data_IF_189403953386
#
_entry.id   IF_189403953386
#
_cell.length_a   1.000
_cell.length_b   1.000
_cell.length_c   1.000
_cell.angle_alpha   90.00
_cell.angle_beta   90.00
_cell.angle_gamma   90.00
#
_symmetry.space_group_name_H-M   'P 1'
#
loop_
_entity.id
_entity.type
_entity.pdbx_description
1 polymer ?
#
# COMPACT_ATOMS: atom_id res chain seq x y z
N UNK A 1 -7.48 47.24 9.39
CA UNK A 1 -6.56 46.40 9.94
C UNK A 1 -7.14 45.08 9.93
N UNK A 2 -6.47 43.63 9.57
CA UNK A 2 -6.47 42.78 9.88
C UNK A 2 -8.36 42.14 9.47
N UNK A 3 -8.16 41.47 8.39
CA UNK A 3 -9.58 39.94 7.92
C UNK A 3 -9.46 39.04 9.08
N UNK A 4 -10.25 38.69 9.21
CA UNK A 4 -10.12 37.48 9.94
C UNK A 4 -11.51 36.37 9.48
N UNK A 5 -10.89 35.78 8.21
CA UNK A 5 -11.65 34.38 7.55
C UNK A 5 -11.02 33.35 7.94
N UNK A 6 -11.28 32.55 8.54
CA UNK A 6 -10.65 31.16 8.73
C UNK A 6 -12.00 30.67 9.61
N UNK A 7 -12.83 29.78 9.44
CA UNK A 7 -12.75 28.13 9.91
C UNK A 7 -14.21 27.21 8.95
N UNK A 8 -13.19 26.59 7.91
CA UNK A 8 -14.06 26.16 6.80
C UNK A 8 -13.46 24.08 7.21
N UNK A 9 -14.33 23.79 7.76
CA UNK A 9 -14.34 22.36 7.42
C UNK A 9 -13.02 21.34 7.37
N UNK A 10 -12.73 20.59 8.72
CA UNK A 10 -11.97 19.34 9.05
C UNK A 10 -13.20 18.27 9.49
N UNK A 11 -13.48 17.86 8.06
CA UNK A 11 -14.24 16.84 7.84
C UNK A 11 -13.60 15.19 8.23
N UNK A 12 -13.13 14.62 9.27
CA UNK A 12 -12.62 13.52 9.78
C UNK A 12 -13.45 12.83 9.04
N UNK A 13 -12.34 11.76 7.84
CA UNK A 13 -13.09 10.69 7.48
C UNK A 13 -11.98 9.96 8.03
N UNK A 14 -12.99 8.90 8.96
CA UNK A 14 -12.47 7.88 9.60
C UNK A 14 -12.96 6.98 8.79
N UNK A 15 -11.88 6.09 8.06
CA UNK A 15 -12.21 4.97 7.15
C UNK A 15 -11.79 3.84 7.77
N UNK A 16 -12.79 3.46 8.68
CA UNK A 16 -12.64 1.51 9.59
C UNK A 16 -12.82 0.73 8.36
N UNK A 17 -11.97 -0.22 7.77
CA UNK A 17 -12.21 -1.17 6.88
C UNK A 17 -12.07 -2.23 8.00
N UNK A 18 -12.82 -2.91 8.76
CA UNK A 18 -12.00 -4.25 9.56
C UNK A 18 -12.38 -5.48 8.12
N UNK A 19 -10.91 -5.85 7.67
CA UNK A 19 -11.10 -7.23 7.00
C UNK A 19 -10.38 -8.25 7.51
N UNK A 20 -10.80 -9.00 7.75
CA UNK A 20 -9.98 -10.53 8.20
C UNK A 20 -8.54 -10.57 8.78
N UNK A 21 -7.92 -10.74 10.14
CA UNK A 21 -7.23 -11.02 10.61
C UNK A 21 -7.41 -12.84 10.25
N UNK A 22 -6.87 -12.65 9.22
CA UNK A 22 -6.28 -14.42 8.84
C UNK A 22 -4.95 -14.59 9.75
N UNK A 23 -4.77 -15.70 10.46
CA UNK A 23 -3.24 -15.65 11.60
C UNK A 23 -2.38 -16.03 10.26
N UNK A 24 -1.29 -15.83 10.00
CA UNK A 24 -0.31 -16.06 9.88
C UNK A 24 0.47 -16.94 10.40
N UNK A 25 0.17 -18.34 9.98
CA UNK A 25 0.60 -19.03 10.17
C UNK A 25 1.98 -19.51 9.60
N UNK A 26 3.05 -19.25 10.31
CA UNK A 26 4.41 -20.14 9.54
C UNK A 26 4.07 -21.17 9.06
N UNK A 27 4.78 -21.95 8.42
CA UNK A 27 4.56 -23.39 7.98
C UNK A 27 3.27 -23.55 6.85
N UNK A 28 3.08 -23.82 5.64
CA UNK A 28 3.70 -25.89 5.63
C UNK A 28 3.81 -25.61 4.00
N UNK A 29 5.30 -25.84 4.26
CA UNK A 29 6.21 -25.64 2.96
C UNK A 29 5.53 -27.20 1.92
N UNK A 30 4.36 -27.33 2.22
CA UNK A 30 3.47 -28.93 1.59
C UNK A 30 3.96 -28.61 -0.19
N UNK A 31 4.13 -27.95 -0.83
CA UNK A 31 4.88 -27.99 -2.21
C UNK A 31 5.75 -27.14 -2.42
N UNK A 32 6.81 -27.41 -2.96
CA UNK A 32 8.11 -27.11 -3.34
C UNK A 32 8.16 -25.61 -3.92
N UNK A 33 8.07 -24.96 -3.08
CA UNK A 33 8.08 -23.30 -3.88
C UNK A 33 6.97 -22.39 -3.90
N UNK A 34 5.90 -22.81 -3.11
CA UNK A 34 4.34 -21.77 -2.98
C UNK A 34 4.67 -21.34 -2.22
N UNK A 35 4.67 -19.86 -2.14
CA UNK A 35 4.32 -18.78 -1.26
C UNK A 35 2.72 -18.00 -1.39
N UNK A 36 2.75 -17.20 0.28
CA UNK A 36 1.70 -16.32 0.18
C UNK A 36 1.76 -15.07 -0.46
N UNK A 37 1.50 -14.13 -0.74
CA UNK A 37 1.51 -12.62 -1.54
C UNK A 37 -0.25 -12.06 -0.80
N UNK A 38 -0.21 -10.59 -0.53
CA UNK A 38 -1.31 -9.80 -0.83
C UNK A 38 -1.14 -8.69 -1.58
N UNK A 39 -2.09 -8.23 -2.04
CA UNK A 39 -2.58 -7.08 -3.19
C UNK A 39 -2.96 -5.78 -2.35
N UNK A 40 -2.96 -4.78 -2.79
CA UNK A 40 -3.90 -3.48 -2.26
C UNK A 40 -3.39 -2.02 -3.51
N UNK A 41 -4.67 -1.63 -3.48
CA UNK A 41 -5.00 -0.93 -4.70
C UNK A 41 -4.72 0.83 -3.37
N UNK A 42 -3.95 1.67 -4.53
CA UNK A 42 -3.57 3.12 -4.06
C UNK A 42 -5.34 3.59 -4.57
N UNK A 43 -6.20 3.51 -3.75
CA UNK A 43 -7.60 4.21 -4.32
C UNK A 43 -8.66 3.44 -4.37
N UNK A 44 -9.24 3.85 -4.57
CA UNK A 44 -11.05 3.03 -5.19
C UNK A 44 -10.49 2.61 -6.72
N UNK A 45 -10.40 1.43 -6.56
CA UNK A 45 -10.03 0.93 -8.15
C UNK A 45 -11.30 0.83 -9.15
N UNK A 46 -11.05 1.26 -10.21
CA UNK A 46 -11.81 1.57 -11.34
C UNK A 46 -11.51 0.79 -12.47
N UNK A 47 -10.79 -0.15 -12.64
CA UNK A 47 -10.05 -0.94 -13.44
C UNK A 47 -10.72 -1.56 -13.65
N UNK A 48 -12.17 -2.17 -13.60
CA UNK A 48 -12.81 -3.58 -13.70
C UNK A 48 -12.47 -4.77 -12.78
N UNK A 49 -13.03 -5.68 -13.36
CA UNK A 49 -12.60 -6.87 -12.71
C UNK A 49 -11.10 -7.34 -13.36
N UNK A 50 -10.21 -7.37 -11.92
CA UNK A 50 -8.82 -7.99 -11.87
C UNK A 50 -8.94 -9.57 -11.67
N UNK A 51 -8.06 -10.28 -12.38
CA UNK A 51 -7.86 -12.02 -12.10
C UNK A 51 -6.45 -12.28 -12.21
N UNK A 52 -5.91 -13.25 -11.67
CA UNK A 52 -4.94 -13.80 -11.54
C UNK A 52 -4.76 -15.17 -11.69
N UNK A 53 -3.39 -15.89 -12.38
CA UNK A 53 -3.78 -17.18 -12.30
C UNK A 53 -3.40 -17.95 -11.24
N UNK A 54 -4.06 -19.01 -11.05
CA UNK A 54 -3.42 -19.85 -10.02
C UNK A 54 -2.12 -20.58 -10.19
N UNK A 55 -1.19 -21.15 -9.65
CA UNK A 55 -0.49 -22.23 -9.45
C UNK A 55 -1.16 -23.28 -10.13
N UNK A 56 -0.39 -24.35 -10.88
CA UNK A 56 -0.90 -25.65 -11.53
C UNK A 56 -1.52 -26.69 -11.08
N UNK A 57 -1.12 -26.34 -9.36
CA UNK A 57 -1.58 -27.40 -8.19
C UNK A 57 -2.95 -27.59 -7.79
N UNK A 58 -3.65 -26.52 -8.02
CA UNK A 58 -5.34 -26.33 -7.52
C UNK A 58 -6.26 -26.41 -8.82
N UNK A 59 -6.81 -27.50 -8.46
CA UNK A 59 -7.88 -27.88 -9.60
C UNK A 59 -8.94 -26.77 -9.89
N UNK A 60 -9.48 -26.92 -10.86
CA UNK A 60 -11.06 -26.55 -11.39
C UNK A 60 -11.58 -24.96 -11.96
N UNK A 61 -9.97 -23.97 -11.75
CA UNK A 61 -10.12 -22.59 -12.63
C UNK A 61 -8.76 -22.49 -12.65
N UNK A 62 -8.51 -21.96 -13.64
CA UNK A 62 -6.68 -21.07 -14.01
C UNK A 62 -6.80 -19.84 -13.39
N UNK A 63 -7.69 -19.19 -13.36
CA UNK A 63 -8.23 -17.61 -13.18
C UNK A 63 -8.62 -17.43 -11.35
N UNK A 64 -8.59 -16.58 -10.69
CA UNK A 64 -9.68 -16.06 -10.01
C UNK A 64 -9.28 -14.65 -9.58
N UNK A 65 -10.07 -14.15 -9.23
CA UNK A 65 -10.19 -12.76 -9.29
C UNK A 65 -9.83 -12.41 -7.96
N UNK A 66 -9.60 -11.25 -8.12
CA UNK A 66 -8.26 -9.92 -6.93
C UNK A 66 -9.36 -9.11 -6.41
N UNK A 67 -9.72 -9.53 -4.86
CA UNK A 67 -10.69 -8.78 -4.09
C UNK A 67 -9.72 -7.38 -4.15
N UNK A 68 -10.10 -6.29 -4.94
CA UNK A 68 -9.22 -5.00 -4.69
C UNK A 68 -10.13 -4.31 -3.67
N UNK A 69 -9.61 -3.66 -2.14
CA UNK A 69 -10.04 -2.29 -1.95
C UNK A 69 -9.43 -1.47 -1.46
N UNK A 70 -9.70 -0.32 -1.44
CA UNK A 70 -9.02 1.32 -1.19
C UNK A 70 -8.32 1.55 -0.06
N UNK A 71 -6.79 1.40 -0.45
CA UNK A 71 -5.78 1.26 0.85
C UNK A 71 -6.67 0.00 1.64
N UNK A 72 -7.15 -1.01 1.05
CA UNK A 72 -6.78 -2.26 2.14
C UNK A 72 -6.33 -3.85 1.72
N UNK A 73 -6.00 -4.74 2.46
CA UNK A 73 -5.33 -5.87 1.99
C UNK A 73 -6.63 -7.07 1.46
N UNK A 74 -6.10 -7.64 0.40
CA UNK A 74 -7.13 -8.75 -0.20
C UNK A 74 -6.83 -9.60 0.70
N UNK A 75 -7.52 -10.85 0.63
CA UNK A 75 -6.80 -12.37 1.07
C UNK A 75 -5.20 -12.87 0.79
N UNK A 76 -4.87 -13.19 1.91
CA UNK A 76 -3.74 -13.79 1.25
C UNK A 76 -3.83 -15.19 0.26
N UNK A 77 -3.09 -14.96 -0.62
CA UNK A 77 -3.29 -15.46 -2.35
C UNK A 77 -1.99 -16.25 -2.60
N UNK A 78 -1.53 -17.31 -2.91
CA UNK A 78 -0.62 -18.85 -3.34
C UNK A 78 -0.03 -17.95 -4.85
N UNK A 79 1.44 -18.21 -4.81
CA UNK A 79 1.90 -17.73 -5.93
C UNK A 79 3.67 -18.72 -5.75
N UNK A 80 3.89 -19.22 -7.14
CA UNK A 80 5.33 -19.79 -7.21
C UNK A 80 6.30 -18.73 -6.91
N UNK A 81 7.09 -19.09 -6.23
CA UNK A 81 8.34 -18.32 -5.77
C UNK A 81 8.98 -18.13 -7.35
N UNK A 82 9.72 -17.22 -8.04
CA UNK A 82 10.81 -16.81 -8.66
C UNK A 82 9.77 -16.95 -10.14
N UNK A 83 8.26 -17.39 -10.22
CA UNK A 83 7.45 -16.83 -11.09
C UNK A 83 7.04 -15.78 -10.64
N UNK A 84 6.69 -14.88 -12.13
CA UNK A 84 5.71 -13.35 -11.69
C UNK A 84 4.30 -13.84 -11.89
N UNK A 85 3.81 -12.65 -11.02
CA UNK A 85 2.22 -12.32 -10.89
C UNK A 85 1.46 -12.28 -11.94
N UNK A 86 0.96 -12.87 -12.94
CA UNK A 86 0.05 -12.10 -14.20
C UNK A 86 -0.92 -12.11 -13.82
N UNK A 87 -1.35 -10.97 -14.28
CA UNK A 87 -2.50 -10.17 -13.56
C UNK A 87 -3.48 -10.04 -14.97
N UNK A 88 -4.99 -10.26 -15.08
CA UNK A 88 -5.51 -10.30 -16.40
C UNK A 88 -6.92 -9.76 -16.02
N UNK A 89 -7.54 -9.09 -17.40
CA UNK A 89 -9.00 -8.22 -17.18
C UNK A 89 -10.12 -9.28 -18.23
N UNK A 90 -11.01 -9.10 -17.75
CA UNK A 90 -12.01 -10.42 -19.52
C UNK A 90 -11.85 -8.89 -20.11
N UNK A 91 -11.24 -9.96 -21.64
CA UNK A 91 -11.76 -9.06 -23.06
C UNK A 91 -12.65 -9.13 -23.09
N UNK A 92 -13.32 -8.02 -24.68
CA UNK A 92 -14.54 -8.16 -25.31
C UNK A 92 -14.35 -9.42 -26.11
N UNK A 93 -13.34 -10.05 -26.24
CA UNK A 93 -13.56 -10.98 -27.15
C UNK A 93 -13.44 -12.55 -26.66
N UNK A 94 -14.62 -12.72 -27.05
CA UNK A 94 -15.08 -14.12 -26.86
C UNK A 94 -14.58 -15.25 -26.86
N UNK A 95 -13.21 -15.43 -27.91
CA UNK A 95 -12.13 -16.33 -28.63
C UNK A 95 -10.83 -16.19 -27.58
N UNK A 96 -11.00 -15.02 -26.79
CA UNK A 96 -9.67 -15.08 -25.83
C UNK A 96 -10.36 -14.08 -24.63
N UNK A 97 -11.03 -15.06 -23.84
CA UNK A 97 -11.74 -14.13 -22.92
C UNK A 97 -11.23 -13.38 -21.38
N UNK A 98 -9.45 -13.13 -21.60
CA UNK A 98 -8.72 -12.63 -21.12
C UNK A 98 -7.63 -12.07 -21.06
N UNK A 99 -7.09 -10.92 -21.25
CA UNK A 99 -6.02 -9.89 -21.55
C UNK A 99 -5.29 -9.81 -20.66
N UNK A 100 -3.65 -10.01 -20.56
CA UNK A 100 -2.98 -9.84 -19.54
C UNK A 100 -2.93 -8.06 -19.56
N UNK A 101 -2.64 -7.52 -18.16
CA UNK A 101 -2.94 -6.38 -17.80
C UNK A 101 -1.42 -5.89 -17.35
N UNK A 102 -0.87 -6.31 -16.45
CA UNK A 102 0.11 -6.38 -15.97
C UNK A 102 1.21 -7.85 -15.32
N UNK A 103 2.45 -7.62 -15.26
CA UNK A 103 3.37 -8.64 -14.65
C UNK A 103 4.19 -7.74 -13.71
N UNK A 104 4.40 -8.87 -12.43
CA UNK A 104 4.79 -8.23 -11.48
C UNK A 104 5.63 -8.96 -11.06
N UNK A 105 7.09 -9.01 -10.82
CA UNK A 105 8.32 -10.21 -10.36
C UNK A 105 8.18 -9.38 -8.85
N UNK A 106 8.11 -10.39 -8.11
CA UNK A 106 8.30 -10.61 -6.69
C UNK A 106 9.82 -11.57 -6.02
N UNK A 107 10.90 -10.26 -5.58
CA UNK A 107 11.86 -10.54 -5.81
C UNK A 107 11.89 -11.91 -4.25
N UNK A 108 12.73 -12.84 -4.34
CA UNK A 108 12.92 -14.40 -3.72
C UNK A 108 13.57 -14.11 -2.38
N UNK A 109 13.79 -12.70 -1.82
CA UNK A 109 14.13 -12.34 -0.66
C UNK A 109 13.09 -12.33 0.38
N UNK A 110 11.63 -12.02 -0.52
CA UNK A 110 10.96 -11.14 0.03
C UNK A 110 10.17 -12.41 0.84
N UNK A 111 9.46 -12.27 2.36
CA UNK A 111 9.19 -13.67 2.34
C UNK A 111 7.40 -13.03 2.96
N UNK A 112 6.99 -11.98 3.13
CA UNK A 112 5.66 -11.86 3.39
C UNK A 112 5.77 -10.47 1.79
N UNK A 113 5.40 -10.98 0.81
CA UNK A 113 5.15 -9.70 -0.13
C UNK A 113 3.61 -8.75 -0.06
N UNK A 114 3.62 -7.62 -0.54
CA UNK A 114 2.55 -6.86 -0.63
C UNK A 114 2.75 -6.53 -1.98
N UNK A 115 1.75 -6.39 -3.10
CA UNK A 115 1.70 -5.48 -4.21
C UNK A 115 0.62 -4.58 -4.00
N UNK A 116 1.37 -3.48 -4.03
CA UNK A 116 0.45 -2.22 -4.55
C UNK A 116 0.18 -1.71 -6.17
N UNK A 117 -0.78 -1.30 -6.36
CA UNK A 117 -1.37 -1.36 -7.36
C UNK A 117 -1.61 -0.54 -7.28
N UNK A 118 -1.10 0.96 -8.57
CA UNK A 118 -1.44 2.51 -8.68
C UNK A 118 -1.77 2.77 -9.45
N UNK A 119 -3.24 3.17 -10.27
CA UNK A 119 -3.91 3.56 -11.50
C UNK A 119 -3.29 4.71 -11.85
N UNK A 120 -2.76 4.80 -13.14
CA UNK A 120 -2.35 6.60 -13.55
C UNK A 120 -3.04 6.19 -14.33
N UNK A 121 -4.10 6.84 -15.25
CA UNK A 121 -5.11 6.99 -16.25
C UNK A 121 -5.03 5.83 -16.44
N UNK A 122 -4.75 5.41 -17.98
CA UNK A 122 -4.84 3.77 -18.75
C UNK A 122 -4.07 2.86 -18.31
N UNK A 123 -2.67 3.69 -17.53
CA UNK A 123 -1.91 2.71 -16.90
C UNK A 123 -1.92 2.17 -15.04
N UNK A 124 -1.79 1.04 -15.28
CA UNK A 124 -1.07 0.47 -14.04
C UNK A 124 0.11 0.02 -13.67
N UNK A 125 0.87 1.13 -12.66
CA UNK A 125 2.01 0.85 -11.80
C UNK A 125 1.90 0.28 -10.77
N UNK A 126 2.95 -0.72 -10.45
CA UNK A 126 3.19 -2.03 -9.49
C UNK A 126 4.42 -1.51 -8.63
N UNK A 127 4.22 -1.77 -7.42
CA UNK A 127 5.32 -1.82 -6.55
C UNK A 127 5.32 -3.10 -5.34
N UNK A 128 6.02 -4.01 -5.19
CA UNK A 128 6.21 -4.79 -3.87
C UNK A 128 6.78 -4.29 -2.93
N UNK A 129 6.26 -4.20 -1.41
CA UNK A 129 6.70 -4.20 -0.65
C UNK A 129 6.97 -5.56 0.54
N UNK A 130 8.09 -5.93 1.06
CA UNK A 130 8.12 -6.76 1.76
C UNK A 130 7.52 -6.67 3.61
N UNK A 131 6.27 -7.24 3.94
CA UNK A 131 5.79 -7.34 5.06
C UNK A 131 6.43 -8.13 6.34
N UNK A 132 7.09 -8.69 5.89
CA UNK A 132 8.02 -9.53 6.88
C UNK A 132 8.50 -8.67 7.95
N UNK A 133 8.19 -8.84 9.85
CA UNK A 133 8.78 -7.91 10.49
C UNK A 133 10.20 -7.81 10.83
N UNK A 134 10.98 -8.85 10.20
CA UNK A 134 12.32 -8.21 10.48
C UNK A 134 12.99 -7.15 9.20
N UNK A 135 11.83 -7.00 8.36
CA UNK A 135 12.39 -5.66 7.11
C UNK A 135 11.07 -4.36 7.49
N UNK A 136 10.53 -4.74 7.95
CA UNK A 136 9.16 -3.43 8.29
C UNK A 136 8.68 -4.00 9.24
N UNK A 137 9.34 -3.75 10.90
CA UNK A 137 8.78 -3.82 12.31
C UNK A 137 7.01 -3.50 12.72
N UNK A 138 6.56 -4.26 13.82
CA UNK A 138 5.25 -3.33 14.18
C UNK A 138 6.03 -2.26 14.96
N UNK A 139 5.17 -1.22 15.06
CA UNK A 139 5.38 -0.09 15.66
C UNK A 139 5.77 0.92 14.64
N UNK A 140 6.63 0.80 13.41
CA UNK A 140 7.16 1.29 12.80
C UNK A 140 6.09 2.00 11.51
N UNK A 141 6.66 3.40 11.20
CA UNK A 141 5.59 3.43 9.71
C UNK A 141 6.93 3.87 8.71
N UNK A 142 6.28 3.50 7.26
CA UNK A 142 7.32 3.11 6.31
C UNK A 142 6.23 4.11 5.43
N UNK A 143 7.16 5.68 5.18
CA UNK A 143 6.83 6.19 4.32
C UNK A 143 7.07 6.40 2.64
N UNK A 144 6.57 5.92 1.93
CA UNK A 144 6.84 6.30 0.32
C UNK A 144 6.50 7.57 -0.38
N UNK A 145 7.06 7.61 -1.57
CA UNK A 145 7.21 8.74 -2.46
C UNK A 145 7.40 8.30 -3.98
N UNK A 146 5.70 8.31 -4.45
CA UNK A 146 6.04 8.20 -5.79
C UNK A 146 5.14 9.50 -6.86
N UNK A 147 5.62 10.95 -5.78
CA UNK A 147 5.21 12.02 -6.31
C UNK A 147 7.02 12.04 -7.35
N UNK A 148 6.69 13.06 -8.47
CA UNK A 148 8.05 13.35 -8.96
C UNK A 148 9.30 14.19 -8.48
N UNK A 149 8.68 14.88 -7.56
CA UNK A 149 9.73 15.82 -7.11
C UNK A 149 9.81 14.78 -5.36
N UNK A 150 11.33 15.56 -4.72
CA UNK A 150 11.67 14.90 -3.84
C UNK A 150 11.35 15.75 -2.64
N UNK A 151 10.84 14.93 -1.48
CA UNK A 151 10.42 15.77 -0.04
C UNK A 151 11.06 15.55 0.47
N UNK A 152 10.67 16.84 1.79
CA UNK A 152 11.10 16.49 3.27
C UNK A 152 10.43 15.87 3.71
N UNK A 153 10.45 15.09 4.65
CA UNK A 153 9.49 14.53 5.32
C UNK A 153 9.93 14.49 6.95
N UNK A 154 9.62 14.71 7.59
CA UNK A 154 9.51 14.79 9.23
C UNK A 154 8.32 13.99 10.05
N UNK A 155 8.84 13.12 10.71
CA UNK A 155 8.42 12.90 11.82
C UNK A 155 8.66 13.15 13.15
N UNK A 156 7.77 14.09 14.28
CA UNK A 156 8.52 14.72 15.21
C UNK A 156 9.85 15.36 14.75
N UNK A 157 10.74 14.86 15.63
CA UNK A 157 12.40 15.37 15.31
C UNK A 157 13.36 14.76 14.46
N UNK A 158 12.51 13.57 14.05
CA UNK A 158 12.96 12.47 12.87
C UNK A 158 12.93 13.96 11.26
N UNK A 159 13.94 14.15 11.09
CA UNK A 159 13.72 14.81 9.41
C UNK A 159 14.25 13.99 8.30
N UNK A 160 13.77 13.67 7.26
CA UNK A 160 14.47 12.77 6.08
C UNK A 160 14.27 13.61 4.68
N UNK A 161 15.19 13.56 3.93
CA UNK A 161 14.99 13.67 2.10
C UNK A 161 14.56 12.34 1.87
N UNK A 162 13.50 12.41 1.48
CA UNK A 162 12.69 11.41 0.59
C UNK A 162 12.39 11.77 -1.01
N UNK A 163 13.61 11.16 -1.61
CA UNK A 163 13.60 11.21 -3.44
C UNK A 163 12.50 10.67 -3.99
N UNK A 164 12.27 10.71 -4.99
CA UNK A 164 11.18 10.71 -6.17
C UNK A 164 11.43 8.94 -6.02
N UNK A 165 9.88 8.21 -6.24
CA UNK A 165 10.07 6.52 -6.03
C UNK A 165 10.89 6.19 -4.96
N UNK A 166 11.50 7.00 -4.13
CA UNK A 166 12.25 6.41 -2.93
C UNK A 166 10.88 6.11 -1.59
N UNK A 167 11.79 4.86 -0.73
CA UNK A 167 10.79 4.80 0.01
C UNK A 167 11.70 4.66 1.57
N UNK A 168 11.42 5.03 2.74
CA UNK A 168 11.85 5.29 4.51
C UNK A 168 11.17 4.89 5.10
N UNK A 169 12.40 3.79 6.14
CA UNK A 169 11.23 3.54 7.85
C UNK A 169 11.60 4.23 8.60
N UNK A 170 10.65 4.60 9.50
CA UNK A 170 10.79 5.51 10.88
C UNK A 170 10.42 4.40 12.02
N UNK A 171 11.29 4.67 12.90
CA UNK A 171 11.95 3.73 13.78
C UNK A 171 10.48 3.14 14.20
N UNK A 172 10.35 2.13 15.06
CA UNK A 172 9.09 1.61 15.82
C UNK A 172 8.48 2.16 17.08
N UNK A 173 7.78 2.62 17.60
CA UNK A 173 7.45 2.77 18.80
C UNK A 173 7.69 1.68 19.76
N UNK A 174 7.58 1.90 20.54
CA UNK A 174 7.27 0.89 21.44
C UNK A 174 6.10 0.81 22.63
N UNK A 175 5.69 2.14 23.21
CA UNK A 175 4.87 2.71 23.69
C UNK A 175 3.42 2.26 23.26
N UNK A 176 2.18 1.59 23.59
CA UNK A 176 1.09 1.31 22.92
C UNK A 176 0.35 2.64 22.20
N UNK A 177 0.64 3.32 22.27
CA UNK A 177 0.06 4.67 22.06
C UNK A 177 1.28 5.76 21.84
N UNK A 178 1.78 6.29 20.84
CA UNK A 178 2.35 7.68 20.80
C UNK A 178 1.61 8.36 20.07
N UNK A 179 1.29 9.91 19.95
CA UNK A 179 1.26 10.60 18.97
C UNK A 179 2.15 11.08 18.09
N UNK A 180 2.52 11.30 16.98
CA UNK A 180 3.50 11.79 16.08
C UNK A 180 2.76 12.92 14.75
N UNK A 181 3.45 13.83 14.89
CA UNK A 181 3.39 15.07 13.60
C UNK A 181 3.77 14.33 13.05
N UNK A 182 3.33 14.05 11.10
CA UNK A 182 3.79 13.82 9.95
C UNK A 182 3.83 14.91 9.14
N UNK A 183 5.01 15.82 9.15
CA UNK A 183 4.44 16.55 7.99
C UNK A 183 5.83 17.02 6.75
N UNK A 184 4.92 16.86 5.85
CA UNK A 184 6.05 16.67 4.31
C UNK A 184 5.98 17.83 3.35
N UNK A 185 6.97 18.88 3.00
CA UNK A 185 7.01 19.43 2.49
C UNK A 185 7.55 19.67 0.80
N UNK A 186 7.43 19.66 -0.49
CA UNK A 186 7.80 19.99 -1.44
C UNK A 186 9.81 20.59 -1.20
N UNK A 187 10.48 19.73 -1.51
CA UNK A 187 12.35 20.64 -1.43
C UNK A 187 11.87 21.61 -2.35
N UNK A 188 11.93 21.42 -3.25
CA UNK A 188 12.35 22.84 -4.46
C UNK A 188 11.63 23.91 -3.87
N UNK A 189 9.80 23.76 -4.00
CA UNK A 189 8.99 24.88 -3.86
C UNK A 189 8.87 25.40 -2.24
N UNK A 190 9.52 24.63 -1.54
CA UNK A 190 9.15 24.86 -0.15
C UNK A 190 8.15 24.83 0.59
N UNK A 191 6.88 24.52 0.04
CA UNK A 191 5.79 24.70 0.29
C UNK A 191 5.46 23.10 1.25
N UNK A 192 4.44 23.38 2.17
CA UNK A 192 4.35 22.04 3.24
C UNK A 192 2.86 21.80 2.05
N UNK A 193 2.85 20.07 1.51
CA UNK A 193 2.30 19.46 0.68
C UNK A 193 1.12 18.89 1.91
N UNK A 194 1.70 18.36 2.81
CA UNK A 194 0.69 17.88 4.23
C UNK A 194 1.19 17.93 5.37
N UNK A 195 0.33 17.64 6.36
CA UNK A 195 0.79 17.59 7.45
C UNK A 195 -0.49 17.12 7.81
N UNK A 196 0.14 16.02 9.37
CA UNK A 196 -1.13 15.55 9.94
C UNK A 196 -0.79 14.72 11.32
N UNK A 197 -1.61 14.57 11.98
CA UNK A 197 -1.45 13.76 13.78
C UNK A 197 -1.79 12.54 13.22
N UNK A 198 -0.79 11.40 13.83
CA UNK A 198 -1.09 10.34 13.39
C UNK A 198 -0.74 9.70 14.58
N UNK A 199 -1.48 8.98 15.33
CA UNK A 199 -1.56 7.92 16.41
C UNK A 199 -0.82 6.40 16.26
N UNK A 200 0.67 6.44 16.34
CA UNK A 200 1.51 5.41 15.92
C UNK A 200 1.16 4.24 17.66
N UNK A 201 1.16 2.97 16.86
CA UNK A 201 1.00 2.02 18.54
C UNK A 201 1.88 0.38 18.05
N UNK A 202 2.32 0.04 19.06
CA UNK A 202 3.47 -1.30 19.21
C UNK A 202 3.07 -2.23 18.41
N UNK A 203 1.49 -2.27 18.20
CA UNK A 203 0.53 -3.81 17.22
C UNK A 203 0.51 -3.39 16.37
N UNK A 204 0.68 -2.64 15.20
CA UNK A 204 0.36 -1.49 14.26
C UNK A 204 1.64 -1.13 13.58
N UNK A 205 1.60 -1.60 12.14
CA UNK A 205 2.36 -0.79 11.24
C UNK A 205 1.35 0.04 9.81
N UNK A 206 2.37 1.74 9.47
CA UNK A 206 1.60 1.94 8.86
C UNK A 206 2.45 1.94 7.52
N UNK A 207 2.13 2.49 6.06
CA UNK A 207 2.44 3.16 5.07
C UNK A 207 1.71 4.15 5.08
N UNK A 208 2.87 5.19 4.36
CA UNK A 208 1.94 6.55 4.02
C UNK A 208 2.64 7.10 2.20
N UNK A 209 1.82 7.22 1.82
CA UNK A 209 2.13 6.85 0.01
C UNK A 209 1.79 8.55 0.14
N UNK A 210 2.71 9.16 -0.84
CA UNK A 210 2.33 10.50 -1.92
C UNK A 210 2.58 10.22 -3.10
N UNK A 211 1.53 10.75 -3.89
CA UNK A 211 1.35 10.71 -5.59
C UNK A 211 0.91 12.25 -5.65
N UNK A 212 1.89 12.52 -7.08
CA UNK A 212 1.55 13.83 -7.50
C UNK A 212 -0.36 13.70 -7.63
N UNK A 213 -0.81 14.84 -7.61
CA UNK A 213 -2.40 15.57 -7.84
C UNK A 213 -2.14 16.69 -8.61
N UNK A 214 -3.30 16.87 -8.76
CA UNK A 214 -3.88 18.75 -8.87
C UNK A 214 -4.76 18.92 -8.12
N UNK A 215 -4.31 20.41 -7.87
CA UNK A 215 -5.61 20.83 -6.71
C UNK A 215 -6.94 21.45 -7.87
N UNK A 216 -8.11 22.01 -7.27
CA UNK A 216 -8.97 22.50 -8.09
C UNK A 216 -8.30 23.69 -8.72
N UNK A 217 -7.52 24.16 -9.00
CA UNK A 217 -6.85 25.13 -10.02
C UNK A 217 -6.07 24.81 -10.92
N UNK A 218 -5.45 23.10 -10.55
CA UNK A 218 -4.45 22.71 -11.54
C UNK A 218 -2.91 22.78 -11.23
N UNK A 219 -3.18 23.52 -9.90
CA UNK A 219 -1.28 23.64 -8.91
C UNK A 219 -1.17 22.15 -8.38
N UNK A 220 0.00 22.06 -8.57
CA UNK A 220 0.55 20.75 -8.45
C UNK A 220 0.54 20.35 -6.93
N UNK A 221 -0.29 19.19 -6.19
CA UNK A 221 -0.56 18.90 -5.30
C UNK A 221 -0.38 17.53 -4.89
N UNK A 222 0.17 16.46 -3.48
CA UNK A 222 0.14 15.79 -3.50
C UNK A 222 -0.87 15.11 -2.87
N UNK A 223 -1.41 13.90 -3.91
CA UNK A 223 -2.23 13.25 -2.91
C UNK A 223 -1.82 11.97 -1.79
N UNK A 224 -2.42 12.03 -0.82
CA UNK A 224 -1.79 11.23 0.05
C UNK A 224 -2.92 10.26 0.35
N UNK A 225 -2.22 8.78 0.97
CA UNK A 225 -3.41 7.42 1.60
C UNK A 225 -2.16 6.69 2.44
N UNK A 226 -2.99 6.20 3.22
CA UNK A 226 -2.16 5.29 4.39
C UNK A 226 -3.19 4.30 4.31
N UNK A 227 -2.50 2.39 4.54
CA UNK A 227 -2.01 1.38 4.34
C UNK A 227 -1.90 1.05 6.27
N UNK A 228 -2.22 0.29 6.73
CA UNK A 228 -2.57 -0.14 8.31
C UNK A 228 -2.64 -1.58 8.38
N UNK A 229 -1.24 -1.63 8.94
CA UNK A 229 -1.21 -3.51 9.18
C UNK A 229 -0.96 -3.67 10.52
N UNK A 230 -2.06 -4.84 10.94
CA UNK A 230 -2.15 -4.78 12.43
C UNK A 230 -1.54 -6.11 12.61
N UNK A 231 -0.83 -6.09 13.78
CA UNK A 231 -0.11 -7.26 14.21
C UNK A 231 -1.35 -8.68 14.67
N UNK A 232 -1.27 -9.86 13.75
CA UNK A 232 -2.24 -10.74 14.02
C UNK A 232 -2.50 -10.86 16.02
N UNK A 233 -3.75 -10.77 16.40
CA UNK A 233 -3.73 -11.36 17.58
C UNK A 233 -3.45 -12.83 17.83
N UNK A 234 -2.91 -13.66 18.80
CA UNK A 234 -2.65 -14.78 18.69
C UNK A 234 -4.10 -15.73 19.40
N UNK A 235 -4.72 -14.92 20.35
CA UNK A 235 -6.30 -15.37 20.21
C UNK A 235 -7.15 -15.60 19.26
N UNK A 236 -7.29 -14.68 18.27
CA UNK A 236 -8.27 -14.34 17.57
C UNK A 236 -7.77 -14.87 16.39
N UNK A 237 -8.30 -16.70 15.67
CA UNK A 237 -7.83 -17.25 14.32
C UNK A 237 -8.31 -16.25 13.30
#
# INVERSE_FOLDING_TARGET
MRNFILLKRAWLVIVMIACGNLAYAQEDTGAEGTRLFRVTSFGAWKGGELFIKRPKDVEGQSLIKVDLFDMGYSPPMRYKAAQPILFFKKAENEEIPYEEVMKVAIPNSMRQPLILLIPRGDKILSRVFDLDPSKFPYGSCQVVNFAGSDLQVAMDKDSRVLKSNQSQVFAPVREEKQAAWLRVADIDTKQTVFTTMMMRRAKKRMFVFFIDAQDSKGGKTVKTRMLVDFRPDPKKP
#
